data_IF_716495526945
#
_entry.id   IF_716495526945
#
_cell.length_a   1.000
_cell.length_b   1.000
_cell.length_c   1.000
_cell.angle_alpha   90.00
_cell.angle_beta   90.00
_cell.angle_gamma   90.00
#
_symmetry.space_group_name_H-M   'P 1'
#
loop_
_entity.id
_entity.type
_entity.pdbx_description
1 polymer ?
#
# COMPACT_ATOMS: atom_id res chain seq x y z
N UNK A 1 -32.35 -1.07 18.93
CA UNK A 1 -33.00 -1.44 17.78
C UNK A 1 -32.15 -1.57 16.51
N UNK A 2 -31.67 -3.24 15.94
CA UNK A 2 -32.63 -4.00 16.09
C UNK A 2 -31.53 -5.57 16.12
N UNK A 3 -31.93 -6.61 16.98
CA UNK A 3 -31.17 -7.94 16.91
C UNK A 3 -31.96 -8.62 15.63
N UNK A 4 -30.83 -9.59 15.37
CA UNK A 4 -30.79 -10.65 14.05
C UNK A 4 -30.44 -11.67 14.68
N UNK A 5 -31.24 -12.65 15.42
CA UNK A 5 -30.88 -14.15 15.83
C UNK A 5 -30.51 -15.35 15.15
N UNK A 6 -29.71 -15.66 15.07
CA UNK A 6 -30.02 -17.28 15.15
C UNK A 6 -30.02 -18.04 13.61
N UNK A 7 -29.06 -19.06 13.42
CA UNK A 7 -29.52 -20.47 13.71
C UNK A 7 -28.02 -21.49 13.31
N UNK A 8 -28.14 -22.51 14.59
CA UNK A 8 -27.59 -23.81 14.64
C UNK A 8 -28.24 -24.60 13.62
N UNK A 9 -27.22 -24.94 12.95
CA UNK A 9 -27.91 -26.77 12.32
C UNK A 9 -26.75 -27.50 12.44
N UNK A 10 -27.10 -28.51 13.76
CA UNK A 10 -25.97 -29.55 13.95
C UNK A 10 -26.98 -30.99 12.82
N UNK A 11 -25.99 -31.63 12.39
CA UNK A 11 -26.53 -33.08 11.63
C UNK A 11 -25.48 -33.82 12.00
N UNK A 12 -25.87 -34.69 13.23
CA UNK A 12 -25.06 -36.03 13.20
C UNK A 12 -25.84 -37.48 12.48
N UNK A 13 -25.24 -37.61 11.68
CA UNK A 13 -25.08 -38.73 10.91
C UNK A 13 -25.01 -40.23 11.58
N UNK A 14 -25.63 -40.77 12.83
CA UNK A 14 -25.14 -42.21 13.46
C UNK A 14 -25.43 -43.28 12.07
N UNK A 15 -24.98 -44.19 11.73
CA UNK A 15 -25.27 -45.30 10.94
C UNK A 15 -25.11 -46.86 11.61
N UNK A 16 -26.12 -46.93 12.49
CA UNK A 16 -26.16 -48.42 13.12
C UNK A 16 -26.37 -49.37 12.12
N UNK A 17 -25.29 -50.25 11.83
CA UNK A 17 -25.69 -51.55 11.39
C UNK A 17 -25.33 -52.95 11.55
N UNK A 18 -26.71 -53.89 11.30
CA UNK A 18 -27.36 -54.50 12.14
C UNK A 18 -26.75 -56.43 11.78
N UNK A 19 -26.39 -56.89 13.22
CA UNK A 19 -26.45 -58.03 13.64
C UNK A 19 -27.15 -59.11 12.31
N UNK A 20 -26.67 -59.89 11.87
CA UNK A 20 -27.28 -61.23 11.33
C UNK A 20 -26.71 -62.38 11.91
N UNK A 21 -27.23 -63.40 13.00
CA UNK A 21 -26.76 -64.49 13.12
C UNK A 21 -27.48 -65.57 12.43
N UNK A 22 -26.95 -66.69 11.96
CA UNK A 22 -27.20 -68.37 11.77
C UNK A 22 -26.71 -68.88 10.79
N UNK A 23 -25.93 -69.89 11.39
CA UNK A 23 -26.74 -71.31 11.82
C UNK A 23 -26.45 -72.29 10.63
N UNK A 24 -25.48 -73.18 11.38
CA UNK A 24 -24.79 -74.67 9.82
C UNK A 24 -23.88 -75.29 10.60
N UNK A 25 -24.21 -76.31 11.59
CA UNK A 25 -23.36 -77.38 12.25
C UNK A 25 -23.95 -78.70 11.20
N UNK A 26 -22.95 -79.07 10.27
CA UNK A 26 -23.04 -80.13 9.84
C UNK A 26 -21.71 -81.02 10.04
N UNK A 27 -22.05 -81.78 11.17
CA UNK A 27 -20.62 -82.87 11.42
C UNK A 27 -20.53 -83.53 10.09
N UNK A 28 -18.82 -84.14 9.61
CA UNK A 28 -19.10 -85.33 9.15
C UNK A 28 -17.51 -85.15 9.58
N UNK A 29 -17.67 -86.39 10.56
CA UNK A 29 -15.94 -86.98 10.85
C UNK A 29 -16.05 -88.07 10.17
N UNK A 30 -14.75 -87.83 9.32
CA UNK A 30 -14.05 -88.91 8.84
C UNK A 30 -12.79 -89.23 9.52
N UNK A 31 -12.94 -90.05 10.38
CA UNK A 31 -11.05 -90.45 10.89
C UNK A 31 -10.60 -91.41 9.56
N UNK A 32 -9.63 -90.56 9.14
CA UNK A 32 -8.28 -91.12 8.62
C UNK A 32 -6.91 -91.34 8.81
N UNK A 33 -6.47 -92.53 10.25
CA UNK A 33 -5.67 -93.22 9.93
C UNK A 33 -4.02 -92.14 10.00
N UNK A 34 -3.69 -91.87 10.70
CA UNK A 34 -2.33 -91.82 10.75
C UNK A 34 -1.26 -92.73 10.48
N UNK A 35 -0.52 -91.82 9.19
CA UNK A 35 0.80 -92.66 8.67
C UNK A 35 1.60 -91.17 8.95
N UNK A 36 2.63 -91.50 10.23
CA UNK A 36 3.66 -90.51 10.91
C UNK A 36 4.46 -90.23 9.65
N UNK A 37 4.37 -89.63 8.45
CA UNK A 37 5.75 -88.56 8.26
C UNK A 37 5.31 -87.65 9.25
N UNK A 38 6.50 -87.14 10.06
CA UNK A 38 6.66 -86.08 10.20
C UNK A 38 7.37 -85.03 9.05
N UNK A 39 6.10 -84.20 8.67
CA UNK A 39 6.08 -83.26 8.23
C UNK A 39 7.02 -81.94 9.25
N UNK A 40 8.19 -82.28 9.17
CA UNK A 40 9.22 -80.75 9.70
C UNK A 40 8.40 -79.80 8.39
N UNK A 41 7.24 -79.15 8.15
CA UNK A 41 7.37 -77.62 7.59
C UNK A 41 8.64 -77.52 7.72
N UNK A 42 9.01 -77.24 7.27
CA UNK A 42 10.21 -75.70 6.42
C UNK A 42 9.21 -74.67 6.59
N UNK A 43 9.56 -73.96 8.08
CA UNK A 43 8.88 -73.01 7.56
C UNK A 43 9.58 -72.02 6.92
N UNK A 44 8.72 -71.97 5.60
CA UNK A 44 9.18 -71.60 3.97
C UNK A 44 9.35 -70.07 4.90
N UNK A 45 10.85 -69.75 4.90
CA UNK A 45 11.57 -68.51 5.72
C UNK A 45 11.19 -66.95 4.59
N UNK A 46 10.15 -67.12 3.93
CA UNK A 46 9.72 -66.26 3.06
C UNK A 46 9.30 -65.26 3.31
N UNK A 47 8.92 -63.81 3.34
CA UNK A 47 8.61 -62.73 3.85
C UNK A 47 6.65 -63.06 3.63
N UNK A 48 6.09 -62.88 4.67
CA UNK A 48 4.73 -63.55 4.57
C UNK A 48 4.22 -62.10 4.76
N UNK A 49 3.66 -61.19 3.98
CA UNK A 49 3.10 -60.03 4.18
C UNK A 49 1.72 -59.70 4.36
N UNK A 50 1.22 -59.26 4.97
CA UNK A 50 -0.22 -58.99 5.75
C UNK A 50 -0.72 -60.46 6.41
N UNK A 51 0.09 -61.27 6.98
CA UNK A 51 -0.20 -61.92 7.79
C UNK A 51 -0.52 -61.93 9.48
N UNK A 52 -0.46 -60.41 9.53
CA UNK A 52 -0.46 -59.80 11.04
C UNK A 52 0.28 -59.98 11.93
N UNK A 53 1.64 -60.30 11.93
CA UNK A 53 2.88 -60.52 12.96
C UNK A 53 3.86 -59.70 11.76
N UNK A 54 4.69 -59.35 12.23
CA UNK A 54 5.73 -58.94 12.04
C UNK A 54 7.24 -59.68 11.97
N UNK A 55 7.57 -60.70 11.21
CA UNK A 55 8.51 -61.36 10.88
C UNK A 55 10.24 -60.94 11.19
N UNK A 56 10.68 -60.46 11.35
CA UNK A 56 12.15 -59.81 11.91
C UNK A 56 13.12 -60.83 11.14
N UNK A 57 12.98 -62.01 11.42
CA UNK A 57 14.37 -62.94 11.05
C UNK A 57 13.67 -63.57 9.54
N UNK A 58 12.66 -63.24 9.08
CA UNK A 58 12.63 -63.27 7.32
C UNK A 58 13.22 -62.08 6.70
N UNK A 59 13.10 -60.61 7.92
CA UNK A 59 13.47 -59.17 7.33
C UNK A 59 12.29 -58.11 7.49
N UNK A 60 11.21 -58.51 7.49
CA UNK A 60 9.94 -57.28 7.79
C UNK A 60 10.34 -57.14 8.43
N UNK A 61 10.04 -55.57 8.28
CA UNK A 61 9.98 -53.97 8.90
C UNK A 61 8.48 -53.53 9.64
N UNK A 62 7.67 -54.22 9.01
CA UNK A 62 6.16 -53.78 9.02
C UNK A 62 5.53 -54.41 8.65
N UNK A 63 3.97 -54.77 9.31
CA UNK A 63 2.92 -55.20 8.72
C UNK A 63 1.68 -54.10 8.46
N UNK A 64 1.08 -54.42 7.18
CA UNK A 64 0.21 -53.43 6.79
C UNK A 64 -1.12 -53.60 7.62
N UNK A 65 -1.65 -54.92 8.26
CA UNK A 65 -2.48 -54.95 9.45
C UNK A 65 -2.64 -54.41 10.35
N UNK A 66 -1.24 -54.28 10.65
CA UNK A 66 -0.94 -53.06 12.06
C UNK A 66 -0.61 -52.19 12.02
N UNK A 67 -0.89 -51.12 11.91
CA UNK A 67 -0.79 -49.91 11.89
C UNK A 67 0.37 -49.42 12.81
N UNK A 68 0.33 -49.69 13.99
CA UNK A 68 1.33 -49.46 15.16
C UNK A 68 3.08 -50.01 14.76
N UNK A 69 2.96 -51.26 13.93
CA UNK A 69 4.15 -51.90 13.43
C UNK A 69 5.21 -50.60 12.69
N UNK A 70 4.19 -49.34 11.86
CA UNK A 70 4.95 -48.94 11.38
C UNK A 70 4.62 -47.23 11.58
N UNK A 71 3.60 -46.71 12.71
CA UNK A 71 3.51 -46.05 13.32
C UNK A 71 4.41 -44.77 13.86
N UNK A 72 6.20 -45.19 13.82
CA UNK A 72 7.02 -44.36 14.01
C UNK A 72 7.93 -44.56 12.70
N UNK A 73 7.51 -45.12 11.38
CA UNK A 73 8.31 -44.89 10.53
C UNK A 73 8.73 -44.04 9.90
N UNK A 74 8.05 -42.38 10.18
CA UNK A 74 8.66 -41.02 10.02
C UNK A 74 9.72 -40.85 10.80
N UNK A 75 10.08 -41.09 11.70
CA UNK A 75 10.88 -40.48 12.81
C UNK A 75 12.56 -41.09 12.32
N UNK A 76 12.47 -42.24 11.21
CA UNK A 76 13.62 -42.51 10.82
C UNK A 76 14.43 -41.60 9.40
N UNK A 77 13.69 -40.75 9.06
CA UNK A 77 13.89 -39.84 8.26
C UNK A 77 14.23 -37.96 8.94
N UNK A 78 13.79 -38.59 10.64
CA UNK A 78 14.14 -36.70 11.09
C UNK A 78 12.55 -36.10 11.30
N UNK A 79 11.63 -36.74 10.46
CA UNK A 79 10.64 -36.24 10.61
C UNK A 79 9.72 -36.74 11.50
N UNK A 80 9.00 -36.21 12.59
CA UNK A 80 8.65 -37.39 13.58
C UNK A 80 7.03 -36.78 13.42
N UNK A 81 6.50 -35.92 12.43
CA UNK A 81 5.05 -35.93 11.86
C UNK A 81 4.66 -36.74 10.08
N UNK A 82 3.28 -37.09 10.02
CA UNK A 82 3.33 -37.63 8.64
C UNK A 82 2.14 -39.01 9.48
N UNK A 83 1.94 -39.59 8.16
CA UNK A 83 1.63 -40.84 7.97
C UNK A 83 2.04 -42.34 7.02
N UNK A 84 3.36 -42.26 7.98
CA UNK A 84 4.51 -43.78 6.98
C UNK A 84 3.18 -44.83 6.82
N UNK A 85 3.36 -45.63 5.87
CA UNK A 85 3.03 -46.52 4.97
C UNK A 85 3.78 -48.08 5.28
N UNK A 86 2.84 -49.43 4.97
CA UNK A 86 3.63 -50.35 5.39
C UNK A 86 3.45 -51.05 3.56
N UNK A 87 4.72 -51.13 2.70
CA UNK A 87 4.35 -52.01 1.31
C UNK A 87 4.05 -53.20 1.82
N UNK A 88 2.75 -53.40 0.88
CA UNK A 88 1.69 -54.86 1.13
C UNK A 88 2.68 -55.69 0.48
N UNK A 89 3.41 -55.98 -0.51
CA UNK A 89 4.53 -56.62 -1.10
C UNK A 89 5.79 -56.88 -0.68
N UNK A 90 6.73 -55.62 0.01
CA UNK A 90 7.76 -56.02 0.30
C UNK A 90 7.85 -55.79 2.00
N UNK A 91 6.94 -55.75 2.64
CA UNK A 91 6.59 -55.07 4.16
C UNK A 91 7.56 -54.64 4.97
N UNK A 92 8.06 -53.48 4.43
CA UNK A 92 9.10 -52.69 4.28
C UNK A 92 8.51 -51.33 4.74
N UNK A 93 8.90 -50.29 5.59
CA UNK A 93 8.55 -48.98 6.43
C UNK A 93 8.59 -48.42 4.64
N UNK A 94 7.45 -47.74 4.49
CA UNK A 94 7.67 -46.44 3.18
C UNK A 94 7.35 -45.06 4.13
N UNK A 95 8.53 -44.19 4.11
CA UNK A 95 8.00 -42.97 4.73
C UNK A 95 8.87 -42.09 3.79
N UNK A 96 8.11 -41.99 2.87
CA UNK A 96 8.47 -41.06 1.81
C UNK A 96 8.80 -39.35 2.16
N UNK A 97 9.23 -38.49 1.94
CA UNK A 97 9.26 -37.30 1.82
C UNK A 97 7.60 -36.64 1.58
N UNK A 98 7.05 -37.20 1.29
CA UNK A 98 5.58 -36.68 0.89
C UNK A 98 4.41 -37.29 1.81
N UNK A 99 4.89 -38.62 2.19
CA UNK A 99 4.36 -39.09 3.74
C UNK A 99 4.34 -38.50 4.84
N UNK A 100 5.68 -37.83 5.02
CA UNK A 100 6.49 -37.67 6.63
C UNK A 100 6.15 -36.23 6.61
N UNK A 101 6.53 -35.05 5.36
CA UNK A 101 6.33 -34.02 5.44
C UNK A 101 4.99 -33.85 5.71
N UNK A 102 4.86 -32.96 7.14
CA UNK A 102 3.35 -32.64 7.23
C UNK A 102 3.87 -31.14 8.13
N UNK A 103 3.03 -30.21 7.65
CA UNK A 103 2.53 -28.73 7.87
C UNK A 103 2.69 -28.23 9.66
N UNK A 104 3.45 -28.29 9.93
CA UNK A 104 3.69 -27.51 11.26
C UNK A 104 4.97 -28.74 12.49
N UNK A 105 5.29 -29.07 11.83
CA UNK A 105 6.78 -30.15 12.11
C UNK A 105 7.75 -29.76 13.13
N UNK A 106 7.71 -28.03 12.13
CA UNK A 106 9.05 -26.79 12.46
C UNK A 106 10.07 -27.04 11.41
N UNK A 107 10.12 -27.62 10.57
CA UNK A 107 10.58 -27.68 9.48
C UNK A 107 10.40 -27.03 7.96
N UNK A 108 10.86 -26.14 7.63
CA UNK A 108 10.00 -25.99 6.12
C UNK A 108 10.03 -27.29 4.86
N UNK A 109 9.45 -28.07 4.83
CA UNK A 109 9.69 -28.82 3.13
C UNK A 109 9.43 -28.49 1.87
N UNK A 110 10.37 -27.67 1.06
CA UNK A 110 10.19 -27.57 -0.02
C UNK A 110 9.70 -27.99 -0.85
N UNK A 111 10.73 -29.35 -0.97
CA UNK A 111 11.07 -30.57 -1.39
C UNK A 111 9.11 -31.18 -1.68
N UNK A 112 8.52 -31.64 -0.14
CA UNK A 112 6.75 -31.58 -0.43
C UNK A 112 5.40 -30.51 -0.75
N UNK A 113 6.46 -29.02 -1.22
CA UNK A 113 5.80 -28.23 -1.78
C UNK A 113 4.95 -27.04 -0.68
N UNK A 114 5.81 -27.31 0.72
CA UNK A 114 5.50 -26.51 1.61
C UNK A 114 5.97 -24.72 1.40
N UNK A 115 5.48 -23.77 1.86
CA UNK A 115 6.19 -22.96 1.77
C UNK A 115 6.41 -22.19 3.14
N UNK A 116 5.79 -22.38 3.99
CA UNK A 116 6.45 -21.89 5.60
C UNK A 116 5.55 -23.16 6.70
N UNK A 117 6.06 -22.65 8.29
CA UNK A 117 5.38 -23.63 9.02
C UNK A 117 4.15 -23.43 9.43
N UNK A 118 3.27 -23.58 9.93
CA UNK A 118 2.02 -23.34 11.11
C UNK A 118 2.61 -22.41 12.10
N UNK A 119 1.78 -21.28 12.19
CA UNK A 119 2.01 -20.23 12.92
C UNK A 119 3.38 -19.36 13.20
N UNK A 120 4.00 -19.83 11.95
CA UNK A 120 5.42 -18.67 11.12
C UNK A 120 4.46 -17.52 11.06
N UNK A 121 4.72 -16.47 11.47
CA UNK A 121 4.31 -15.01 11.40
C UNK A 121 6.02 -14.65 10.36
N UNK A 122 5.73 -14.18 9.10
CA UNK A 122 6.76 -13.53 8.47
C UNK A 122 6.44 -11.87 8.76
N UNK A 123 7.39 -10.81 9.04
CA UNK A 123 7.67 -9.51 9.77
C UNK A 123 7.00 -8.97 8.21
N UNK A 124 7.38 -9.08 7.00
CA UNK A 124 7.52 -8.32 5.36
C UNK A 124 6.69 -9.48 4.79
N UNK A 125 5.44 -8.62 3.66
CA UNK A 125 5.10 -9.24 2.89
C UNK A 125 6.04 -8.97 1.78
N UNK A 126 6.14 -9.75 0.22
CA UNK A 126 6.58 -9.78 -0.53
C UNK A 126 6.60 -8.35 -0.91
N UNK A 127 5.80 -7.01 -1.05
CA UNK A 127 5.41 -6.44 -1.65
C UNK A 127 5.05 -5.25 -0.61
N UNK A 128 5.05 -5.19 0.27
CA UNK A 128 4.89 -3.75 1.31
C UNK A 128 4.92 -3.96 2.46
N UNK A 129 3.77 -3.64 3.06
CA UNK A 129 3.12 -3.65 4.55
C UNK A 129 2.68 -4.36 4.55
N UNK A 130 2.53 -4.99 6.21
CA UNK A 130 1.48 -6.18 6.38
C UNK A 130 2.76 -7.68 6.81
N UNK A 131 1.58 -8.20 7.55
CA UNK A 131 2.33 -9.34 7.99
C UNK A 131 1.74 -10.81 6.99
N UNK A 132 2.24 -11.73 6.45
CA UNK A 132 2.36 -12.64 5.65
C UNK A 132 2.12 -13.87 7.24
N UNK A 133 1.35 -14.86 6.96
CA UNK A 133 0.95 -15.94 7.72
C UNK A 133 1.15 -17.36 7.03
N UNK A 134 1.77 -18.07 7.87
CA UNK A 134 1.44 -19.73 7.28
C UNK A 134 -0.39 -19.94 7.33
N UNK A 135 -0.67 -20.90 6.40
CA UNK A 135 -2.06 -21.61 6.84
C UNK A 135 -2.18 -22.75 7.62
N UNK A 136 -2.80 -23.40 7.85
CA UNK A 136 -2.65 -24.55 8.47
C UNK A 136 -2.18 -25.86 7.36
N UNK A 137 -2.18 -25.39 6.01
CA UNK A 137 -1.52 -26.09 4.77
C UNK A 137 -0.01 -25.67 4.63
N UNK A 138 0.58 -24.86 5.27
CA UNK A 138 1.49 -24.62 4.61
C UNK A 138 1.65 -23.91 3.44
N UNK A 139 0.79 -23.44 2.79
CA UNK A 139 0.42 -22.36 2.22
C UNK A 139 0.76 -20.64 2.67
N UNK A 140 1.64 -19.84 1.98
CA UNK A 140 1.87 -18.63 2.53
C UNK A 140 0.52 -17.79 2.03
N UNK A 141 -0.43 -17.89 3.32
CA UNK A 141 -1.70 -16.25 3.32
C UNK A 141 -1.06 -15.29 3.40
N UNK A 142 -1.20 -14.37 1.77
CA UNK A 142 -0.89 -13.15 1.89
C UNK A 142 -2.13 -12.05 2.09
N UNK A 143 -3.51 -12.49 2.58
CA UNK A 143 -4.58 -11.60 2.68
C UNK A 143 -4.82 -10.73 3.66
N UNK A 144 -3.44 -10.75 4.50
CA UNK A 144 -2.98 -9.69 5.59
C UNK A 144 -1.92 -8.51 5.29
N UNK A 145 -1.46 -8.78 4.14
CA UNK A 145 -0.37 -7.79 3.15
C UNK A 145 -1.51 -6.96 2.92
N UNK A 146 -0.66 -5.31 2.77
CA UNK A 146 -0.88 -4.79 2.22
C UNK A 146 -1.38 -4.59 1.03
N UNK A 147 -2.03 -4.40 0.18
CA UNK A 147 -1.77 -3.95 -0.93
C UNK A 147 -1.26 -2.75 -2.05
N UNK A 148 -0.59 -2.13 -0.91
CA UNK A 148 0.43 -0.87 -1.47
C UNK A 148 1.96 -1.90 -1.61
N UNK A 149 2.59 -1.57 -2.75
CA UNK A 149 3.43 -2.32 -3.38
C UNK A 149 3.71 -3.44 -3.86
N UNK A 150 2.46 -4.03 -4.40
CA UNK A 150 1.77 -5.21 -5.18
C UNK A 150 2.01 -5.00 -6.57
N UNK A 151 2.33 -3.75 -7.38
CA UNK A 151 2.49 -3.91 -8.64
C UNK A 151 1.40 -2.90 -9.26
N UNK A 152 -0.03 -3.61 -8.78
CA UNK A 152 -0.93 -3.08 -9.07
C UNK A 152 -1.93 -1.32 -8.62
N UNK A 153 -2.83 -0.92 -8.92
CA UNK A 153 -3.08 0.31 -8.06
C UNK A 153 -4.71 0.15 -7.74
N UNK A 154 -5.22 -0.46 -6.55
CA UNK A 154 -6.58 -0.46 -6.23
C UNK A 154 -7.30 0.77 -5.58
N UNK A 155 -8.05 1.40 -7.01
CA UNK A 155 -8.31 3.00 -6.70
C UNK A 155 -9.57 2.51 -5.61
N UNK A 156 -10.29 1.49 -4.96
CA UNK A 156 -11.36 0.88 -4.53
C UNK A 156 -10.91 1.19 -2.99
N UNK A 157 -9.63 0.57 -2.37
CA UNK A 157 -9.22 0.78 -1.39
C UNK A 157 -7.95 1.72 -1.00
N UNK A 158 -8.41 2.81 -1.65
CA UNK A 158 -7.74 4.10 -1.61
C UNK A 158 -6.33 4.43 -1.58
N UNK A 159 -5.78 3.35 -3.06
CA UNK A 159 -4.64 3.85 -3.40
C UNK A 159 -4.95 5.24 -4.40
N UNK A 160 -3.48 5.56 -4.63
CA UNK A 160 -3.62 6.33 -5.85
C UNK A 160 -2.50 6.22 -6.77
N UNK A 161 -1.34 5.44 -6.24
CA UNK A 161 -0.25 4.82 -6.81
C UNK A 161 0.40 3.54 -6.72
N UNK A 162 1.62 2.70 -6.93
CA UNK A 162 2.18 2.01 -6.37
C UNK A 162 3.63 2.10 -7.20
N UNK A 163 4.29 1.87 -6.11
CA UNK A 163 5.67 2.16 -6.10
C UNK A 163 6.88 0.96 -6.67
N UNK A 164 5.87 0.00 -7.00
CA UNK A 164 6.64 -0.90 -7.55
C UNK A 164 5.94 -1.42 -9.21
N UNK A 165 4.66 -0.72 -9.42
CA UNK A 165 4.10 -0.93 -10.87
C UNK A 165 4.81 0.33 -12.23
N UNK A 166 5.27 -0.36 -12.93
CA UNK A 166 6.32 0.17 -13.74
C UNK A 166 5.41 2.13 -14.86
N UNK A 167 6.09 2.68 -14.38
CA UNK A 167 4.90 3.79 -15.42
C UNK A 167 4.03 5.21 -14.46
N UNK A 168 4.09 4.65 -13.32
CA UNK A 168 3.21 5.29 -12.51
C UNK A 168 4.04 5.99 -12.04
N UNK A 169 5.29 5.70 -11.35
CA UNK A 169 6.58 6.47 -10.75
C UNK A 169 7.60 7.36 -11.46
N UNK A 170 7.27 7.17 -12.99
CA UNK A 170 7.54 8.16 -14.33
C UNK A 170 7.45 9.40 -14.68
N UNK A 171 6.02 9.54 -13.95
CA UNK A 171 5.19 10.58 -14.90
C UNK A 171 5.66 11.60 -13.73
N UNK A 172 5.86 12.87 -14.22
CA UNK A 172 5.71 14.20 -13.54
C UNK A 172 3.69 14.31 -13.57
N UNK A 173 3.09 14.62 -12.77
CA UNK A 173 2.14 15.24 -12.51
C UNK A 173 2.17 16.30 -11.93
N UNK A 174 0.43 16.97 -11.89
CA UNK A 174 0.25 18.31 -11.57
C UNK A 174 -0.38 18.56 -10.17
N UNK A 175 -0.15 19.22 -9.23
CA UNK A 175 -0.79 18.92 -7.84
C UNK A 175 -2.41 19.20 -8.18
N UNK A 176 -3.07 19.80 -8.88
CA UNK A 176 -3.79 20.46 -9.42
C UNK A 176 -4.62 19.24 -9.54
N UNK A 177 -4.11 18.23 -9.79
CA UNK A 177 -4.95 16.71 -10.34
C UNK A 177 -5.34 16.06 -9.27
N UNK A 178 -4.99 16.29 -8.09
CA UNK A 178 -4.85 15.57 -6.80
C UNK A 178 -5.93 16.33 -5.43
N UNK A 179 -6.93 14.86 -5.20
CA UNK A 179 -7.77 15.43 -3.54
C UNK A 179 -6.89 15.97 -2.95
N UNK A 180 -6.65 17.22 -1.91
CA UNK A 180 -6.39 17.43 -0.78
C UNK A 180 -6.68 16.79 0.53
N UNK A 181 -5.62 15.71 0.88
CA UNK A 181 -5.37 15.29 2.31
C UNK A 181 -6.17 15.91 3.74
N UNK A 182 -6.62 17.39 3.47
CA UNK A 182 -6.52 18.71 4.83
C UNK A 182 -7.80 19.32 4.12
N UNK A 183 -8.42 19.91 5.06
CA UNK A 183 -9.58 20.86 4.45
C UNK A 183 -9.14 22.18 3.85
N UNK A 184 -7.88 22.24 4.00
CA UNK A 184 -7.51 23.59 3.50
C UNK A 184 -7.70 23.98 2.11
N UNK A 185 -8.47 23.29 0.93
CA UNK A 185 -8.65 23.79 -0.05
C UNK A 185 -8.31 22.74 -1.07
N UNK A 186 -8.20 22.98 -2.20
CA UNK A 186 -7.01 22.64 -3.66
C UNK A 186 -6.35 23.38 -3.89
N UNK A 187 -5.09 21.88 -4.01
CA UNK A 187 -3.80 22.55 -4.45
C UNK A 187 -4.14 23.41 -6.11
N UNK A 188 -3.02 24.56 -6.08
CA UNK A 188 -3.48 25.64 -6.60
C UNK A 188 -1.78 25.05 -7.62
N UNK A 189 -0.94 25.05 -7.21
CA UNK A 189 0.51 24.61 -7.98
C UNK A 189 0.90 23.37 -7.37
N UNK A 190 2.63 23.07 -7.58
CA UNK A 190 3.37 22.47 -7.98
C UNK A 190 3.14 20.80 -8.42
N UNK A 191 4.27 19.95 -8.77
CA UNK A 191 4.22 18.77 -9.04
C UNK A 191 4.64 17.88 -8.12
N UNK A 192 4.26 16.59 -8.51
CA UNK A 192 4.66 15.51 -7.91
C UNK A 192 5.15 14.12 -8.70
N UNK A 193 5.94 13.46 -7.85
CA UNK A 193 6.45 12.03 -8.50
C UNK A 193 6.81 10.87 -7.78
N UNK A 194 6.63 11.00 -6.58
CA UNK A 194 7.02 10.00 -5.47
C UNK A 194 5.88 9.27 -5.40
N UNK A 195 5.45 7.81 -5.08
CA UNK A 195 4.73 7.15 -4.61
C UNK A 195 5.31 7.10 -2.82
N UNK A 196 4.36 7.40 -2.10
CA UNK A 196 4.63 6.94 -0.34
C UNK A 196 4.45 5.30 -0.19
N UNK A 197 5.14 4.96 0.44
CA UNK A 197 4.75 3.28 1.37
C UNK A 197 3.52 3.31 1.82
N UNK A 198 2.60 3.82 1.62
CA UNK A 198 1.45 4.02 1.88
C UNK A 198 0.30 4.10 0.80
N UNK A 199 1.23 4.41 -0.27
CA UNK A 199 0.72 3.98 -2.20
C UNK A 199 -0.58 5.73 -2.09
N UNK A 200 -0.24 6.53 -1.72
CA UNK A 200 -0.63 7.79 -2.12
C UNK A 200 0.89 8.74 -2.94
N UNK A 201 0.31 9.64 -3.44
CA UNK A 201 1.38 10.41 -4.15
C UNK A 201 1.86 11.29 -2.99
N UNK A 202 3.67 11.75 -3.35
CA UNK A 202 3.92 12.74 -2.05
C UNK A 202 3.30 13.93 -2.50
N UNK A 203 2.79 14.24 -1.89
CA UNK A 203 2.06 16.47 -1.32
C UNK A 203 3.11 17.06 -1.28
N UNK A 204 4.58 16.81 -0.80
CA UNK A 204 5.28 17.82 0.16
C UNK A 204 5.63 18.96 -1.20
N UNK A 205 5.36 18.60 -2.30
CA UNK A 205 5.60 19.65 -3.46
C UNK A 205 4.42 20.49 -3.89
N UNK A 206 3.31 19.99 -3.05
CA UNK A 206 2.31 20.50 -4.08
C UNK A 206 1.92 22.21 -3.11
N UNK A 207 1.41 23.09 -3.45
CA UNK A 207 1.29 24.39 -2.77
C UNK A 207 0.07 24.89 -3.43
N UNK A 208 -0.32 26.17 -2.71
CA UNK A 208 -1.89 26.92 -2.90
C UNK A 208 -1.40 28.07 -3.86
N UNK A 209 -0.26 27.83 -4.57
CA UNK A 209 0.18 29.27 -5.51
C UNK A 209 -0.62 28.92 -6.54
N UNK A 210 -1.63 30.14 -6.95
CA UNK A 210 -2.51 30.59 -7.87
C UNK A 210 -3.53 30.56 -7.63
N UNK A 211 -4.22 30.11 -6.47
CA UNK A 211 -5.94 30.83 -6.01
C UNK A 211 -6.16 31.90 -5.66
N UNK A 212 -5.48 32.72 -5.82
CA UNK A 212 -5.16 34.50 -5.25
C UNK A 212 -5.56 35.20 -4.29
N UNK A 213 -5.30 34.06 -3.14
CA UNK A 213 -4.99 34.20 -1.44
C UNK A 213 -3.90 34.08 -1.23
N UNK A 214 -3.68 34.91 -0.30
CA UNK A 214 -2.30 35.07 0.71
C UNK A 214 -1.92 33.92 1.46
N UNK A 215 -2.02 32.49 1.18
CA UNK A 215 -1.73 31.82 2.68
C UNK A 215 -0.08 31.20 2.84
N UNK A 216 -1.05 31.07 4.48
CA UNK A 216 0.19 30.60 5.64
C UNK A 216 0.92 29.49 5.55
N UNK A 217 1.43 29.13 6.10
CA UNK A 217 1.93 27.67 6.30
C UNK A 217 0.66 26.53 6.59
N UNK A 218 -0.20 26.12 5.60
CA UNK A 218 -0.71 25.50 5.23
C UNK A 218 -0.52 23.68 5.46
N UNK A 219 -0.87 22.61 5.89
CA UNK A 219 -0.53 21.18 6.00
C UNK A 219 -0.66 20.80 4.50
N UNK A 220 0.26 19.73 4.13
CA UNK A 220 -0.16 19.31 2.70
C UNK A 220 -0.14 18.10 2.51
N UNK A 221 0.22 17.03 3.71
CA UNK A 221 -0.08 15.86 3.91
C UNK A 221 -0.79 15.48 5.48
N UNK A 222 -0.88 14.20 5.74
CA UNK A 222 -0.50 13.46 7.18
C UNK A 222 0.22 13.55 8.04
N UNK A 223 1.43 14.00 7.77
CA UNK A 223 2.34 13.65 8.31
C UNK A 223 3.10 15.08 8.49
N UNK A 224 2.50 16.02 8.50
CA UNK A 224 2.21 17.18 9.13
C UNK A 224 3.71 17.97 8.33
N UNK A 225 3.94 17.37 7.12
CA UNK A 225 4.55 18.59 6.15
C UNK A 225 3.61 19.63 5.74
N UNK A 226 3.91 20.67 5.27
CA UNK A 226 3.53 21.81 4.92
C UNK A 226 4.26 22.81 4.38
N UNK A 227 3.00 23.29 3.39
CA UNK A 227 3.57 24.53 2.38
C UNK A 227 4.29 25.44 3.19
N UNK A 228 5.32 26.54 2.49
CA UNK A 228 5.85 27.91 2.89
C UNK A 228 4.50 28.46 3.22
N UNK A 229 4.67 29.45 3.95
CA UNK A 229 4.15 31.11 3.82
C UNK A 229 4.12 31.50 2.47
N UNK A 230 2.97 31.59 2.07
CA UNK A 230 3.18 32.81 0.93
C UNK A 230 3.30 34.30 1.06
N UNK A 231 4.24 35.05 0.00
CA UNK A 231 4.75 35.66 0.12
C UNK A 231 3.38 36.95 -1.26
N UNK A 232 3.14 35.72 -2.02
CA UNK A 232 2.51 36.90 -3.42
C UNK A 232 1.74 35.48 -3.60
N UNK A 233 0.43 35.80 -4.07
CA UNK A 233 -0.09 34.49 -5.03
C UNK A 233 -0.62 35.91 -6.23
N UNK A 234 -0.28 35.53 -7.69
CA UNK A 234 -0.72 36.46 -9.19
C UNK A 234 -0.22 37.63 -8.78
N UNK A 235 -1.88 38.75 -8.33
CA UNK A 235 -1.23 40.03 -7.82
C UNK A 235 -1.75 40.31 -6.56
N UNK A 236 -1.63 39.38 -5.43
CA UNK A 236 -1.74 39.88 -4.05
C UNK A 236 -0.58 39.46 -3.48
N UNK A 237 -0.09 40.81 -3.04
CA UNK A 237 1.69 40.55 -2.69
C UNK A 237 1.24 40.81 -0.71
N UNK A 238 1.95 40.66 -0.17
CA UNK A 238 2.25 41.21 1.08
C UNK A 238 3.51 41.91 1.12
N UNK A 239 2.26 43.16 1.17
CA UNK A 239 3.31 44.45 1.36
C UNK A 239 4.21 44.88 2.43
N UNK A 240 3.91 43.96 3.48
CA UNK A 240 5.51 44.14 4.44
C UNK A 240 6.51 43.25 4.08
N UNK A 241 6.58 41.87 3.35
CA UNK A 241 7.82 41.50 2.81
C UNK A 241 8.04 42.34 1.78
N UNK A 242 7.37 42.77 0.10
CA UNK A 242 7.64 43.87 -1.04
C UNK A 242 8.40 45.19 -0.49
N UNK A 243 7.91 45.44 0.74
CA UNK A 243 8.83 46.79 2.15
C UNK A 243 10.04 46.33 2.46
N UNK A 244 10.35 45.28 2.88
CA UNK A 244 11.40 44.58 3.45
C UNK A 244 12.50 44.44 2.25
N UNK A 245 12.39 43.30 1.54
CA UNK A 245 12.78 42.70 0.27
C UNK A 245 12.94 44.03 -0.32
N UNK A 246 12.47 44.70 -0.87
CA UNK A 246 12.88 46.07 -2.50
C UNK A 246 13.31 47.24 -1.12
N UNK A 247 13.22 47.53 -0.20
CA UNK A 247 13.72 48.73 1.04
C UNK A 247 14.87 49.19 0.38
N UNK A 248 15.36 48.56 -0.57
CA UNK A 248 17.14 49.07 -1.19
C UNK A 248 16.80 49.34 -2.53
N UNK A 249 15.89 49.15 -3.36
CA UNK A 249 15.13 49.45 -4.59
C UNK A 249 15.29 50.92 -4.77
N UNK A 250 15.78 51.31 -6.37
CA UNK A 250 15.84 52.98 -6.36
C UNK A 250 14.34 53.80 -6.65
N UNK A 251 12.92 52.50 -7.01
CA UNK A 251 11.85 53.07 -6.67
C UNK A 251 11.02 53.61 -5.47
N UNK A 252 11.96 53.08 -4.01
CA UNK A 252 11.58 53.59 -2.69
C UNK A 252 12.27 54.64 -2.40
N UNK A 253 13.66 54.82 -2.69
CA UNK A 253 14.19 56.25 -2.80
C UNK A 253 13.68 57.50 -3.80
N UNK A 254 13.08 58.29 -3.01
CA UNK A 254 12.77 59.44 -3.41
C UNK A 254 13.94 60.14 -3.97
N UNK A 255 14.32 61.25 -4.58
CA UNK A 255 15.38 61.58 -5.25
C UNK A 255 15.84 62.90 -3.66
N UNK A 256 14.94 63.26 -3.17
CA UNK A 256 15.50 63.89 -1.91
C UNK A 256 15.03 62.90 -0.23
N UNK A 257 14.99 61.67 -0.71
CA UNK A 257 14.80 61.02 0.73
C UNK A 257 13.30 61.04 1.33
N UNK A 258 12.61 61.79 0.54
CA UNK A 258 10.85 61.43 1.28
C UNK A 258 10.22 59.79 0.33
N UNK A 259 9.57 59.45 1.17
CA UNK A 259 9.18 58.21 1.15
C UNK A 259 8.59 58.32 -0.25
N UNK A 260 9.02 57.56 -1.30
CA UNK A 260 8.45 57.51 -2.71
C UNK A 260 6.91 57.10 -2.84
N UNK A 261 6.29 57.97 -3.75
CA UNK A 261 4.81 57.83 -4.45
C UNK A 261 5.25 56.59 -5.27
N UNK A 262 6.48 56.18 -5.58
CA UNK A 262 6.80 54.44 -6.50
C UNK A 262 7.25 53.48 -5.44
N UNK A 263 6.41 51.95 -6.20
CA UNK A 263 6.50 51.29 -5.75
C UNK A 263 7.38 50.03 -6.74
N UNK A 264 8.45 49.03 -6.51
CA UNK A 264 8.69 48.29 -7.88
C UNK A 264 7.97 47.41 -8.69
N UNK A 265 7.82 47.24 -9.82
CA UNK A 265 6.94 46.41 -10.32
C UNK A 265 7.73 44.86 -10.16
N UNK A 266 6.43 43.99 -9.80
CA UNK A 266 7.40 42.79 -9.17
C UNK A 266 6.74 41.52 -9.54
N UNK A 267 6.90 40.61 -9.66
CA UNK A 267 6.06 39.42 -10.74
C UNK A 267 6.28 38.39 -9.15
N UNK A 268 5.56 37.76 -8.98
CA UNK A 268 6.06 36.12 -8.22
C UNK A 268 6.48 35.45 -8.84
N UNK A 269 7.47 34.51 -7.48
CA UNK A 269 8.09 33.28 -7.68
C UNK A 269 6.48 32.03 -8.61
N UNK A 270 7.25 31.08 -9.29
CA UNK A 270 6.00 30.23 -9.33
C UNK A 270 5.73 29.00 -8.34
N UNK A 271 6.38 29.55 -6.65
CA UNK A 271 6.32 28.84 -5.66
C UNK A 271 5.38 29.86 -4.55
N UNK A 272 5.22 30.71 -4.85
CA UNK A 272 4.50 31.92 -4.34
C UNK A 272 5.36 32.63 -3.20
N UNK A 273 6.88 32.40 -3.06
CA UNK A 273 7.78 32.30 -1.88
C UNK A 273 8.49 33.64 -1.60
N UNK A 274 8.69 34.13 -2.90
CA UNK A 274 9.69 35.25 -2.83
C UNK A 274 9.10 36.29 -4.27
N UNK A 275 9.46 37.67 -4.07
CA UNK A 275 9.14 38.19 -5.50
C UNK A 275 10.00 38.22 -6.09
N UNK A 276 10.51 38.79 -7.54
CA UNK A 276 11.21 39.13 -8.57
C UNK A 276 10.99 40.54 -9.20
N UNK A 277 11.61 41.35 -9.46
CA UNK A 277 11.50 42.38 -10.07
C UNK A 277 10.91 42.03 -11.66
N UNK A 278 10.13 42.47 -12.03
CA UNK A 278 9.16 42.29 -13.41
C UNK A 278 10.67 42.23 -14.54
N UNK A 279 10.53 41.34 -15.58
CA UNK A 279 11.30 41.66 -16.46
C UNK A 279 11.29 42.69 -17.61
N UNK A 280 10.92 43.95 -17.29
CA UNK A 280 10.57 44.84 -18.08
C UNK A 280 11.07 46.42 -17.37
N UNK A 281 11.58 47.02 -19.07
CA UNK A 281 12.19 48.25 -19.12
C UNK A 281 11.85 49.20 -17.62
N UNK A 282 10.91 49.21 -17.16
CA UNK A 282 9.93 50.01 -16.08
C UNK A 282 10.10 49.39 -14.79
N UNK A 283 11.03 49.64 -14.51
CA UNK A 283 11.29 48.92 -12.82
C UNK A 283 9.94 49.54 -11.80
N UNK A 284 9.97 50.70 -11.71
CA UNK A 284 8.69 51.28 -11.20
C UNK A 284 7.50 52.09 -10.92
N UNK A 285 6.31 51.91 -10.44
CA UNK A 285 5.16 52.29 -11.38
C UNK A 285 4.20 53.26 -9.43
N UNK A 286 3.68 53.77 -9.87
CA UNK A 286 3.15 54.45 -8.91
C UNK A 286 2.01 54.28 -7.89
N UNK A 287 2.34 53.71 -6.55
CA UNK A 287 1.58 53.05 -5.34
C UNK A 287 0.25 53.08 -5.75
N UNK A 288 -0.78 52.59 -5.17
CA UNK A 288 -2.00 52.81 -5.29
C UNK A 288 -2.65 53.52 -4.48
N UNK A 289 -3.63 54.27 -4.69
CA UNK A 289 -4.13 55.83 -3.73
C UNK A 289 -3.21 57.32 -3.88
N UNK A 290 -2.49 57.11 -4.99
CA UNK A 290 -2.04 58.22 -5.54
C UNK A 290 -2.09 58.52 -6.62
N UNK A 291 -2.25 60.08 -7.05
CA UNK A 291 -2.92 60.33 -8.63
C UNK A 291 -1.42 60.04 -9.74
N UNK A 292 -2.60 58.95 -10.80
CA UNK A 292 -1.28 58.70 -11.85
C UNK A 292 -0.79 59.48 -12.38
N UNK A 293 0.32 59.13 -12.81
CA UNK A 293 1.10 60.31 -13.46
C UNK A 293 0.82 60.48 -14.96
N UNK A 294 0.54 61.40 -15.49
CA UNK A 294 0.16 62.22 -16.61
C UNK A 294 1.17 61.08 -17.56
N UNK A 295 0.43 60.86 -19.03
CA UNK A 295 1.33 59.76 -19.70
C UNK A 295 1.96 60.23 -20.32
N UNK A 296 2.85 61.56 -20.58
CA UNK A 296 3.67 62.12 -20.99
C UNK A 296 4.95 61.60 -20.19
N UNK A 297 5.02 61.79 -18.65
CA UNK A 297 6.36 61.10 -17.83
C UNK A 297 6.78 60.25 -18.05
N UNK A 298 6.57 59.02 -18.66
CA UNK A 298 6.99 57.77 -18.65
C UNK A 298 6.80 56.91 -17.62
N UNK A 299 6.52 56.96 -16.93
CA UNK A 299 5.57 56.14 -15.32
C UNK A 299 4.53 56.08 -15.63
N UNK A 300 3.99 54.48 -15.27
CA UNK A 300 2.90 53.90 -15.21
C UNK A 300 2.31 53.83 -13.54
N UNK A 301 0.86 53.88 -14.09
CA UNK A 301 0.61 53.39 -12.48
C UNK A 301 0.41 51.68 -12.15
N UNK A 302 0.43 51.58 -10.93
CA UNK A 302 1.33 49.63 -10.65
C UNK A 302 -0.38 49.15 -10.34
N UNK A 303 -1.79 49.65 -10.96
CA UNK A 303 -3.05 49.20 -10.64
C UNK A 303 -3.12 49.47 -12.17
N UNK A 304 -2.46 49.63 -12.99
CA UNK A 304 -2.72 49.44 -14.88
C UNK A 304 -1.93 48.48 -15.23
N UNK A 305 -0.56 48.08 -14.71
CA UNK A 305 0.01 46.89 -14.51
C UNK A 305 -0.46 45.53 -14.46
N UNK A 306 -1.15 45.37 -12.72
CA UNK A 306 -1.93 44.44 -12.20
C UNK A 306 -3.02 44.22 -12.96
N UNK A 307 -3.70 44.76 -14.21
CA UNK A 307 -4.33 44.51 -15.14
C UNK A 307 -4.37 44.13 -16.29
N UNK A 308 -3.00 43.61 -16.97
CA UNK A 308 -3.01 42.61 -18.03
C UNK A 308 -3.72 41.44 -18.66
N UNK A 309 -3.79 41.95 -20.00
CA UNK A 309 -4.75 43.10 -21.11
C UNK A 309 -5.86 41.84 -21.58
N UNK A 310 -6.83 40.98 -21.08
CA UNK A 310 -7.98 40.29 -21.12
C UNK A 310 -8.86 40.86 -20.76
N UNK A 311 -8.66 41.72 -20.09
CA UNK A 311 -9.99 42.82 -19.79
C UNK A 311 -10.03 43.67 -20.38
N UNK A 312 -10.30 43.81 -21.70
CA UNK A 312 -10.97 45.02 -22.46
C UNK A 312 -12.12 45.69 -21.83
N UNK A 313 -11.83 46.70 -21.40
CA UNK A 313 -13.12 47.44 -20.99
C UNK A 313 -13.61 47.86 -19.40
N UNK A 314 -12.58 48.13 -18.87
CA UNK A 314 -13.08 48.29 -17.28
C UNK A 314 -12.70 49.85 -17.15
N UNK A 315 -13.34 50.78 -17.52
CA UNK A 315 -13.54 52.77 -17.10
C UNK A 315 -12.73 52.77 -15.58
N UNK A 316 -11.63 53.33 -15.95
CA UNK A 316 -11.28 54.11 -14.39
C UNK A 316 -12.26 55.26 -14.83
N UNK A 317 -13.48 55.64 -13.88
CA UNK A 317 -14.34 56.88 -13.83
C UNK A 317 -13.48 57.90 -13.51
N UNK A 318 -13.18 58.79 -14.28
CA UNK A 318 -13.53 60.42 -14.09
C UNK A 318 -13.99 60.59 -13.27
N UNK A 319 -14.15 61.01 -12.09
CA UNK A 319 -14.30 61.83 -11.43
C UNK A 319 -14.55 63.34 -11.31
N UNK A 320 -15.69 63.97 -11.95
CA UNK A 320 -15.42 65.56 -12.31
C UNK A 320 -15.90 66.27 -11.31
N UNK A 321 -14.86 66.65 -10.48
CA UNK A 321 -14.92 67.34 -9.41
C UNK A 321 -15.36 69.04 -10.27
N UNK A 322 -16.57 69.94 -10.15
CA UNK A 322 -16.73 71.40 -10.66
C UNK A 322 -15.97 71.99 -10.13
N UNK A 323 -14.55 72.32 -10.90
CA UNK A 323 -14.38 73.51 -10.72
C UNK A 323 -12.58 73.46 -10.72
N UNK A 324 -11.55 73.05 -11.27
CA UNK A 324 -10.38 73.63 -10.97
C UNK A 324 -10.02 71.99 -10.77
N UNK A 325 -8.80 71.46 -11.77
CA UNK A 325 -8.47 70.49 -11.30
C UNK A 325 -9.14 68.81 -11.33
N UNK A 326 -8.13 68.18 -12.49
CA UNK A 326 -9.20 66.42 -12.69
C UNK A 326 -7.67 65.98 -11.47
N UNK A 327 -8.57 64.89 -10.57
CA UNK A 327 -7.90 64.24 -9.65
C UNK A 327 -8.44 62.95 -10.48
N UNK A 328 -7.66 62.08 -10.96
CA UNK A 328 -7.93 60.31 -11.26
C UNK A 328 -7.25 60.17 -10.08
N UNK A 329 -8.64 59.26 -9.47
CA UNK A 329 -8.99 58.54 -7.97
C UNK A 329 -9.17 57.43 -8.52
N UNK A 330 -8.26 56.44 -8.85
CA UNK A 330 -8.84 54.98 -9.20
C UNK A 330 -8.80 54.11 -7.95
N UNK A 331 -10.04 53.85 -7.77
CA UNK A 331 -10.02 52.80 -6.68
C UNK A 331 -9.93 51.14 -7.61
#
# INVERSE_FOLDING_TARGET
MDRVRARFIASLGAASWRRATAGGLVGLAVALVASGSSCVAELDGHIACGDGYVDKVSGEECEPGDPESFAHGCRVIDRPMGEPACDPESCTVVSTIEQCAVCGDGEVDEEAGEECEVGMVMDQCPWGVGLMRCGDDCTLDDSLCGTCGNGEVELELGEECDPNKPGDVALVRNCEDLQPLTDNGDYAGGAYRECGDDCLYSRVACNYCGNLELDGALAVDLEGHSSPPEVCDGYVFDEAYIQQRLSKSICYQGENGEEGDLRPVVTCDSSCTDIHPADTEQVCCVKRDRPCPLPESGRKCCYELERSPSITDAVCQDKVILGQAYEHVCR
#
